data_IF_745457983932
#
_entry.id   IF_745457983932
#
_cell.length_a   1.000
_cell.length_b   1.000
_cell.length_c   1.000
_cell.angle_alpha   90.00
_cell.angle_beta   90.00
_cell.angle_gamma   90.00
#
_symmetry.space_group_name_H-M   'P 1'
#
loop_
_entity.id
_entity.type
_entity.pdbx_description
1 polymer ?
#
# COMPACT_ATOMS: atom_id res chain seq x y z
N UNK A 1 18.86 15.47 -59.20
CA UNK A 1 17.73 15.86 -58.40
C UNK A 1 17.03 14.54 -57.37
N UNK A 2 16.78 13.35 -58.39
CA UNK A 2 16.51 12.59 -57.66
C UNK A 2 17.28 11.94 -56.79
N UNK A 3 18.33 11.35 -56.41
CA UNK A 3 19.30 11.15 -55.46
C UNK A 3 19.10 11.82 -54.27
N UNK A 4 19.54 13.33 -54.29
CA UNK A 4 19.26 14.05 -53.39
C UNK A 4 17.94 13.62 -52.32
N UNK A 5 16.81 13.44 -53.58
CA UNK A 5 15.47 13.15 -53.08
C UNK A 5 15.07 12.41 -52.24
N UNK A 6 16.05 11.04 -52.47
CA UNK A 6 15.73 9.77 -52.46
C UNK A 6 16.52 9.70 -50.89
N UNK A 7 18.51 10.22 -50.98
CA UNK A 7 18.77 10.41 -49.13
C UNK A 7 18.11 11.33 -48.42
N UNK A 8 16.97 11.90 -48.95
CA UNK A 8 16.43 13.16 -47.95
C UNK A 8 15.19 12.03 -47.02
N UNK A 9 14.43 11.55 -48.51
CA UNK A 9 13.33 10.15 -47.93
C UNK A 9 14.31 9.33 -46.76
N UNK A 10 15.55 8.84 -47.05
CA UNK A 10 15.93 7.48 -46.59
C UNK A 10 16.31 8.14 -45.23
N UNK A 11 17.04 9.09 -45.00
CA UNK A 11 17.18 10.12 -44.02
C UNK A 11 16.19 10.40 -42.76
N UNK A 12 14.79 10.67 -43.29
CA UNK A 12 13.65 10.93 -42.37
C UNK A 12 13.20 10.07 -42.01
N UNK A 13 13.29 8.79 -42.54
CA UNK A 13 12.72 7.42 -42.03
C UNK A 13 13.81 6.87 -41.12
N UNK A 14 14.72 6.84 -41.09
CA UNK A 14 15.51 6.91 -40.31
C UNK A 14 15.64 7.37 -39.03
N UNK A 15 15.45 8.97 -39.12
CA UNK A 15 14.95 9.58 -37.67
C UNK A 15 13.67 8.98 -37.24
N UNK A 16 12.55 9.22 -37.79
CA UNK A 16 11.42 8.54 -37.10
C UNK A 16 11.26 7.18 -36.86
N UNK A 17 12.39 6.09 -37.33
CA UNK A 17 12.25 4.87 -37.07
C UNK A 17 13.32 5.41 -35.41
N UNK A 18 14.25 6.02 -35.20
CA UNK A 18 15.33 6.47 -34.19
C UNK A 18 14.40 7.01 -33.02
N UNK A 19 13.49 7.88 -33.35
CA UNK A 19 12.58 8.29 -32.63
C UNK A 19 11.65 7.79 -31.91
N UNK A 20 10.82 7.08 -32.59
CA UNK A 20 10.11 5.83 -32.11
C UNK A 20 10.94 4.85 -31.00
N UNK A 21 11.96 4.66 -31.66
CA UNK A 21 12.71 3.74 -30.93
C UNK A 21 13.23 3.91 -29.10
N UNK A 22 13.43 5.43 -29.49
CA UNK A 22 14.17 6.41 -28.16
C UNK A 22 12.45 6.47 -27.32
N UNK A 23 11.53 6.70 -27.92
CA UNK A 23 10.03 6.93 -27.02
C UNK A 23 9.99 5.87 -26.22
N UNK A 24 10.03 4.83 -27.06
CA UNK A 24 9.55 3.12 -26.58
C UNK A 24 10.43 2.71 -25.08
N UNK A 25 11.74 3.23 -25.46
CA UNK A 25 13.11 3.61 -24.37
C UNK A 25 12.90 4.04 -23.37
N UNK A 26 12.49 5.24 -23.14
CA UNK A 26 11.91 5.93 -22.20
C UNK A 26 10.42 5.92 -21.80
N UNK A 27 9.73 5.26 -22.42
CA UNK A 27 8.54 4.55 -22.08
C UNK A 27 8.82 3.18 -20.54
N UNK A 28 9.32 2.55 -21.49
CA UNK A 28 9.96 1.50 -20.59
C UNK A 28 10.99 2.05 -19.32
N UNK A 29 11.73 2.60 -19.44
CA UNK A 29 12.49 3.29 -18.37
C UNK A 29 11.27 3.87 -17.35
N UNK A 30 10.74 5.20 -17.75
CA UNK A 30 9.82 5.54 -16.75
C UNK A 30 8.93 4.42 -16.10
N UNK A 31 8.21 3.55 -16.48
CA UNK A 31 7.77 2.39 -16.02
C UNK A 31 8.74 1.25 -14.89
N UNK A 32 10.15 1.93 -15.52
CA UNK A 32 11.05 0.66 -14.06
C UNK A 32 11.53 2.26 -12.98
N UNK A 33 11.19 2.98 -13.49
CA UNK A 33 11.60 3.95 -12.33
C UNK A 33 10.03 3.81 -11.03
N UNK A 34 8.92 4.18 -11.48
CA UNK A 34 7.83 3.81 -11.07
C UNK A 34 7.57 2.15 -10.00
N UNK A 35 8.39 1.22 -10.22
CA UNK A 35 8.16 0.13 -9.72
C UNK A 35 9.20 0.29 -8.44
N UNK A 36 9.83 0.78 -8.25
CA UNK A 36 10.98 1.41 -7.02
C UNK A 36 10.01 2.18 -6.44
N UNK A 37 9.75 2.68 -6.55
CA UNK A 37 8.81 3.95 -5.71
C UNK A 37 8.15 3.44 -5.11
N UNK A 38 6.80 2.97 -5.63
CA UNK A 38 5.94 1.84 -5.06
C UNK A 38 6.25 0.43 -3.97
N UNK A 39 7.14 -0.02 -4.81
CA UNK A 39 7.78 -1.05 -3.53
C UNK A 39 7.91 -0.38 -2.18
N UNK A 40 8.62 0.74 -2.40
CA UNK A 40 9.15 1.35 -0.88
C UNK A 40 7.95 1.96 -0.10
N UNK A 41 6.86 2.24 -1.03
CA UNK A 41 5.71 2.70 -0.27
C UNK A 41 4.73 1.23 0.38
N UNK A 42 4.80 0.54 0.00
CA UNK A 42 4.41 -1.01 -0.13
C UNK A 42 5.02 -1.45 1.33
N UNK A 43 6.13 -1.68 1.02
CA UNK A 43 7.10 -1.97 2.34
C UNK A 43 6.88 -1.01 3.34
N UNK A 44 6.74 0.08 3.37
CA UNK A 44 6.44 1.23 4.73
C UNK A 44 4.76 0.65 5.22
N UNK A 45 4.05 0.63 4.52
CA UNK A 45 3.04 0.06 4.44
C UNK A 45 2.77 -1.19 5.39
N UNK A 46 3.38 -2.37 4.97
CA UNK A 46 3.73 -3.29 5.79
C UNK A 46 4.61 -3.92 7.00
N UNK A 47 5.32 -2.94 7.16
CA UNK A 47 6.21 -2.77 8.48
C UNK A 47 5.29 -1.78 9.18
N UNK A 48 4.39 -1.12 8.87
CA UNK A 48 3.30 -0.31 9.97
C UNK A 48 2.34 -1.62 10.24
N UNK A 49 1.95 -2.40 9.74
CA UNK A 49 0.76 -3.49 9.78
C UNK A 49 1.25 -4.38 10.71
N UNK A 50 2.59 -4.51 10.25
CA UNK A 50 3.85 -5.57 11.62
C UNK A 50 3.59 -5.04 12.60
N UNK A 51 3.84 -3.83 12.66
CA UNK A 51 3.94 -2.69 14.03
C UNK A 51 2.69 -3.39 14.89
N UNK A 52 1.79 -2.81 14.21
CA UNK A 52 -0.10 -2.77 14.62
C UNK A 52 -0.17 -4.09 15.10
N UNK A 53 -0.46 -5.11 14.22
CA UNK A 53 -0.48 -6.63 14.69
C UNK A 53 0.48 -7.37 15.91
N UNK A 54 1.74 -6.67 15.66
CA UNK A 54 2.58 -6.79 17.10
C UNK A 54 1.82 -6.21 17.86
N UNK A 55 1.38 -4.83 18.30
CA UNK A 55 0.81 -4.07 19.25
C UNK A 55 -0.30 -4.78 19.44
N UNK A 56 -1.51 -5.19 18.80
CA UNK A 56 -2.59 -5.95 18.72
C UNK A 56 -2.43 -7.22 19.44
N UNK A 57 -1.40 -7.68 19.25
CA UNK A 57 -1.07 -9.32 19.73
C UNK A 57 -0.83 -8.92 21.38
N UNK A 58 0.29 -7.66 21.66
CA UNK A 58 0.84 -7.83 22.69
C UNK A 58 -0.32 -7.25 23.98
N UNK A 59 -1.14 -6.52 23.19
CA UNK A 59 -1.85 -5.33 24.53
C UNK A 59 -3.47 -6.39 24.79
N UNK A 60 -3.65 -6.78 23.20
CA UNK A 60 -5.70 -7.03 22.76
C UNK A 60 -5.34 -8.86 23.28
N UNK A 61 -4.35 -9.11 22.86
CA UNK A 61 -4.48 -11.12 22.49
C UNK A 61 -5.26 -11.25 23.95
N UNK A 62 -6.76 -12.02 23.80
CA UNK A 62 -7.32 -12.32 24.71
C UNK A 62 -6.93 -13.27 26.05
N UNK A 63 -5.76 -14.40 25.11
CA UNK A 63 -5.31 -15.11 26.44
C UNK A 63 -4.47 -13.75 27.41
N UNK A 64 -3.35 -13.25 26.74
CA UNK A 64 -2.28 -12.36 27.59
C UNK A 64 -3.55 -11.32 28.20
N UNK A 65 -4.57 -10.43 28.14
CA UNK A 65 -5.48 -9.82 29.01
C UNK A 65 -6.03 -11.17 29.77
N UNK A 66 -6.39 -12.26 29.83
CA UNK A 66 -6.83 -12.97 30.62
C UNK A 66 -5.66 -13.52 31.69
N UNK A 67 -4.47 -14.13 31.64
CA UNK A 67 -3.22 -13.60 32.21
C UNK A 67 -3.50 -12.63 33.05
N UNK A 68 -3.03 -11.49 32.74
CA UNK A 68 -3.33 -10.02 33.49
C UNK A 68 -4.23 -9.80 34.40
N UNK A 69 -5.57 -10.26 33.90
CA UNK A 69 -6.42 -9.91 35.19
C UNK A 69 -6.25 -11.26 36.08
N UNK A 70 -5.79 -12.32 35.89
CA UNK A 70 -5.60 -13.03 36.46
C UNK A 70 -4.39 -12.57 38.24
N UNK A 71 -3.67 -11.97 37.73
CA UNK A 71 -2.65 -11.66 38.92
C UNK A 71 -3.49 -10.41 39.49
N UNK A 72 -3.07 -10.88 41.00
CA UNK A 72 -3.14 -10.43 42.41
C UNK A 72 -3.41 -8.61 41.97
N UNK A 73 -2.45 -8.08 41.51
CA UNK A 73 -2.07 -6.36 41.24
C UNK A 73 -3.38 -5.55 40.51
N UNK A 74 -4.13 -6.67 39.52
CA UNK A 74 -5.17 -6.14 39.15
C UNK A 74 -6.54 -6.64 39.68
N UNK A 75 -6.93 -7.92 40.62
CA UNK A 75 -8.10 -7.84 41.48
C UNK A 75 -8.96 -6.75 41.82
N UNK A 76 -8.29 -5.56 41.87
CA UNK A 76 -8.84 -4.57 42.24
C UNK A 76 -10.09 -3.98 40.68
N UNK A 77 -9.81 -4.21 39.77
CA UNK A 77 -10.52 -3.86 38.34
C UNK A 77 -11.62 -5.05 38.38
N UNK A 78 -12.89 -4.58 39.20
CA UNK A 78 -14.10 -5.18 38.70
C UNK A 78 -14.66 -4.93 37.55
N UNK A 79 -15.17 -6.26 37.08
CA UNK A 79 -16.14 -5.70 35.81
C UNK A 79 -17.31 -4.63 36.32
N UNK A 80 -17.29 -3.53 35.32
CA UNK A 80 -18.35 -2.50 35.22
C UNK A 80 -19.95 -3.20 35.21
N UNK A 81 -20.76 -2.44 35.78
CA UNK A 81 -22.11 -2.85 35.76
C UNK A 81 -22.58 -2.83 34.56
N UNK A 82 -23.22 -3.51 34.13
CA UNK A 82 -24.11 -3.40 32.72
C UNK A 82 -24.83 -2.10 32.31
N UNK A 83 -25.10 -1.33 33.18
CA UNK A 83 -25.59 -0.03 33.28
C UNK A 83 -24.37 0.99 32.66
N UNK A 84 -22.91 1.06 33.23
CA UNK A 84 -22.17 1.66 32.51
C UNK A 84 -21.50 1.73 31.45
N UNK A 85 -22.08 0.16 30.72
CA UNK A 85 -21.61 0.45 29.36
C UNK A 85 -22.08 0.49 28.46
N UNK A 86 -21.38 1.63 27.69
CA UNK A 86 -22.18 2.16 26.42
C UNK A 86 -21.92 1.40 25.27
N UNK A 87 -22.86 0.59 24.77
CA UNK A 87 -22.91 0.17 23.26
C UNK A 87 -22.97 0.88 22.56
N UNK A 88 -22.09 1.47 21.28
CA UNK A 88 -22.26 1.99 20.50
C UNK A 88 -22.72 0.79 19.05
N UNK A 89 -24.03 1.15 18.83
CA UNK A 89 -24.18 0.11 17.68
C UNK A 89 -23.34 0.17 16.39
N UNK A 90 -23.00 -0.53 15.13
CA UNK A 90 -22.14 -0.54 14.48
C UNK A 90 -23.30 -0.01 13.27
N UNK A 91 -22.97 0.96 12.81
CA UNK A 91 -23.70 1.95 11.64
C UNK A 91 -23.70 0.77 10.69
N UNK A 92 -25.14 -0.22 9.98
CA UNK A 92 -24.99 -0.93 8.60
C UNK A 92 -24.29 0.01 7.52
N UNK A 93 -23.41 -0.08 7.43
CA UNK A 93 -22.96 -0.15 5.59
C UNK A 93 -24.25 -0.40 5.00
N UNK A 94 -24.99 0.81 4.57
CA UNK A 94 -25.57 0.66 3.29
C UNK A 94 -24.44 0.54 1.91
N UNK A 95 -24.82 -1.04 1.97
CA UNK A 95 -24.87 -0.97 0.02
C UNK A 95 -25.43 -0.41 -0.90
N UNK A 96 -25.19 1.42 -1.51
CA UNK A 96 -26.28 1.31 -2.54
C UNK A 96 -25.71 0.62 -3.87
N UNK A 97 -26.96 -0.17 -4.02
CA UNK A 97 -27.00 -1.05 -5.52
C UNK A 97 -26.76 0.16 -6.51
#
# INVERSE_FOLDING_TARGET
MGLLVRLWICIFFAGLTLYKYIDKLNGLTELRLSIPVLTKELKEIQEKNSEFHYAIERFESPVHLMELASKPEFGHLKYPPLTEVLLIPEEKVIESK
#
